data_IF_439474101933
#
_entry.id   IF_439474101933
#
_cell.length_a   1.000
_cell.length_b   1.000
_cell.length_c   1.000
_cell.angle_alpha   90.00
_cell.angle_beta   90.00
_cell.angle_gamma   90.00
#
_symmetry.space_group_name_H-M   'P 1'
#
loop_
_entity.id
_entity.type
_entity.pdbx_description
1 polymer ?
#
# COMPACT_ATOMS: atom_id res chain seq x y z
N UNK A 1 -13.85 19.74 2.28
CA UNK A 1 -13.72 18.69 2.12
C UNK A 1 -13.18 17.61 3.54
N UNK A 2 -12.06 17.94 4.05
CA UNK A 2 -10.98 17.56 5.04
C UNK A 2 -11.67 17.41 6.75
N UNK A 3 -12.82 18.44 6.68
CA UNK A 3 -13.69 19.05 8.21
C UNK A 3 -14.68 17.62 8.13
N UNK A 4 -15.18 17.53 6.93
CA UNK A 4 -15.99 16.41 7.05
C UNK A 4 -15.74 14.69 7.26
N UNK A 5 -14.59 14.61 6.82
CA UNK A 5 -14.57 12.93 6.87
C UNK A 5 -13.61 12.87 8.19
N UNK A 6 -12.98 13.73 8.67
CA UNK A 6 -12.59 13.97 10.26
C UNK A 6 -13.26 14.57 11.65
N UNK A 7 -14.75 14.28 10.94
CA UNK A 7 -15.80 14.76 12.16
C UNK A 7 -15.96 13.92 13.01
N UNK A 8 -15.89 13.87 14.70
CA UNK A 8 -16.32 12.72 15.52
C UNK A 8 -18.20 12.15 15.15
N UNK A 9 -18.92 12.88 14.22
CA UNK A 9 -20.28 12.85 14.03
C UNK A 9 -20.52 11.94 12.65
N UNK A 10 -19.44 11.08 11.96
CA UNK A 10 -19.16 10.38 11.31
C UNK A 10 -19.47 8.72 12.33
N UNK A 11 -20.48 8.19 11.85
CA UNK A 11 -20.52 6.55 13.20
C UNK A 11 -19.46 5.98 12.80
N UNK A 12 -18.30 5.04 12.98
CA UNK A 12 -17.06 4.30 13.03
C UNK A 12 -17.36 3.63 11.46
N UNK A 13 -18.35 3.12 11.83
CA UNK A 13 -18.79 1.90 10.65
C UNK A 13 -19.21 2.61 8.82
N UNK A 14 -19.27 4.46 9.41
CA UNK A 14 -19.58 5.08 8.17
C UNK A 14 -17.89 5.76 7.79
N UNK A 15 -16.83 5.35 8.22
CA UNK A 15 -16.20 6.48 7.43
C UNK A 15 -15.07 6.02 6.67
N UNK A 16 -15.11 6.90 5.42
CA UNK A 16 -14.84 6.26 4.47
C UNK A 16 -12.87 5.60 4.43
N UNK A 17 -12.93 4.78 3.51
CA UNK A 17 -11.80 4.25 3.51
C UNK A 17 -10.86 4.68 2.31
N UNK A 18 -9.56 5.17 2.98
CA UNK A 18 -8.66 5.89 2.12
C UNK A 18 -7.37 5.13 1.59
N UNK A 19 -7.38 5.14 0.64
CA UNK A 19 -6.42 4.24 -0.29
C UNK A 19 -5.40 4.96 -1.63
N UNK A 20 -4.37 4.44 -0.85
CA UNK A 20 -3.46 4.74 -2.48
C UNK A 20 -3.03 3.90 -3.36
N UNK A 21 -3.38 4.02 -4.63
CA UNK A 21 -3.15 3.23 -5.58
C UNK A 21 -2.56 3.23 -6.54
N UNK A 22 -1.84 2.12 -7.29
CA UNK A 22 -0.78 2.89 -8.29
C UNK A 22 -0.45 1.81 -9.32
N UNK A 23 -1.40 2.33 -10.33
CA UNK A 23 -1.56 1.48 -11.99
C UNK A 23 -0.39 1.77 -12.99
N UNK A 24 0.61 2.42 -12.58
CA UNK A 24 1.96 2.69 -13.35
C UNK A 24 3.24 2.01 -12.97
N UNK A 25 3.23 1.43 -12.06
CA UNK A 25 4.11 0.24 -11.86
C UNK A 25 4.68 -0.44 -13.01
N UNK A 26 6.04 -0.48 -12.67
CA UNK A 26 6.83 -1.03 -14.13
C UNK A 26 7.61 -1.80 -14.01
N UNK A 27 7.96 -3.39 -14.76
CA UNK A 27 8.86 -4.09 -14.67
C UNK A 27 10.03 -3.68 -13.92
N UNK A 28 10.71 -2.77 -14.46
CA UNK A 28 11.86 -1.75 -14.26
C UNK A 28 12.39 -1.20 -12.92
N UNK A 29 11.01 -1.16 -12.14
CA UNK A 29 10.89 -0.19 -11.21
C UNK A 29 11.14 -1.48 -9.96
N UNK A 30 10.47 -2.83 -10.53
CA UNK A 30 10.57 -4.03 -9.56
C UNK A 30 11.90 -4.89 -10.15
N UNK A 31 13.24 -4.79 -10.16
CA UNK A 31 13.85 -5.61 -10.34
C UNK A 31 14.16 -6.26 -11.76
N UNK A 32 13.46 -5.67 -12.75
CA UNK A 32 13.55 -5.79 -14.23
C UNK A 32 14.14 -5.13 -15.79
N UNK A 33 15.29 -4.61 -14.75
CA UNK A 33 16.11 -3.30 -15.36
C UNK A 33 15.79 -1.88 -15.45
N UNK A 34 15.97 -2.22 -17.22
CA UNK A 34 15.25 -0.70 -17.82
C UNK A 34 13.68 -0.69 -17.99
N UNK A 35 13.06 -2.15 -17.91
CA UNK A 35 11.69 -2.10 -18.79
C UNK A 35 10.75 -1.21 -18.14
N UNK A 36 10.03 -0.57 -19.18
CA UNK A 36 8.72 0.56 -19.20
C UNK A 36 7.88 -0.22 -19.14
N UNK A 37 7.61 -1.35 -19.73
CA UNK A 37 6.20 -2.39 -19.66
C UNK A 37 5.64 -2.56 -18.13
N UNK A 38 4.38 -1.92 -18.20
CA UNK A 38 3.24 -1.75 -17.06
C UNK A 38 3.30 -3.41 -16.38
N UNK A 39 3.08 -3.20 -15.05
CA UNK A 39 2.29 -4.90 -14.27
C UNK A 39 1.07 -4.77 -14.72
N UNK A 40 0.64 -3.73 -14.05
CA UNK A 40 -0.82 -3.89 -14.26
C UNK A 40 -1.42 -3.68 -15.84
N UNK A 41 -2.97 -3.70 -16.15
CA UNK A 41 -3.63 -3.09 -16.92
C UNK A 41 -4.81 -2.43 -17.02
N UNK A 42 -5.53 -2.23 -17.64
CA UNK A 42 -6.50 -0.99 -17.17
C UNK A 42 -7.67 -1.55 -16.48
N UNK A 43 -8.09 -2.68 -17.39
CA UNK A 43 -9.22 -3.90 -16.55
C UNK A 43 -8.78 -4.00 -15.09
N UNK A 44 -7.95 -3.92 -14.91
CA UNK A 44 -7.46 -4.40 -13.27
C UNK A 44 -8.17 -3.62 -12.19
N UNK A 45 -8.35 -2.01 -12.89
CA UNK A 45 -9.38 -1.40 -12.12
C UNK A 45 -10.01 -1.89 -11.31
N UNK A 46 -11.41 -2.64 -12.11
CA UNK A 46 -12.53 -2.96 -11.20
C UNK A 46 -11.88 -4.35 -10.01
N UNK A 47 -10.69 -5.01 -10.48
CA UNK A 47 -10.37 -5.61 -9.12
C UNK A 47 -10.20 -4.77 -7.88
N UNK A 48 -9.28 -4.06 -8.26
CA UNK A 48 -8.94 -3.06 -6.93
C UNK A 48 -10.00 -1.94 -6.40
N UNK A 49 -11.20 -1.82 -6.68
CA UNK A 49 -12.52 -1.16 -6.93
C UNK A 49 -13.26 -2.23 -5.79
N UNK A 50 -13.32 -3.55 -6.34
CA UNK A 50 -13.91 -4.84 -5.57
C UNK A 50 -13.55 -4.78 -4.40
N UNK A 51 -11.73 -4.70 -4.52
CA UNK A 51 -11.53 -5.23 -2.85
C UNK A 51 -11.36 -4.10 -2.34
N UNK A 52 -11.31 -2.84 -2.28
CA UNK A 52 -11.71 -1.18 -1.69
C UNK A 52 -12.87 -1.38 -1.64
N UNK A 53 -14.18 -2.09 -2.06
CA UNK A 53 -15.12 -1.98 -1.05
C UNK A 53 -15.65 -3.44 -0.77
N UNK A 54 -14.97 -4.65 -0.73
CA UNK A 54 -15.23 -5.58 0.75
C UNK A 54 -14.32 -4.79 1.27
N UNK A 55 -13.15 -3.89 1.42
CA UNK A 55 -12.72 -3.48 2.42
C UNK A 55 -13.32 -2.55 3.70
N UNK A 56 -14.16 -2.01 2.83
CA UNK A 56 -14.65 -1.01 3.63
C UNK A 56 -16.07 -1.63 4.77
N UNK A 57 -16.74 -2.90 3.87
CA UNK A 57 -17.13 -3.67 4.83
C UNK A 57 -16.59 -4.65 5.36
N UNK A 58 -15.55 -4.46 6.24
CA UNK A 58 -14.65 -5.17 7.23
C UNK A 58 -14.47 -7.07 6.42
N UNK A 59 -15.15 -7.07 5.35
CA UNK A 59 -15.48 -8.47 4.69
C UNK A 59 -14.31 -9.06 3.98
N UNK A 60 -13.00 -8.73 4.22
CA UNK A 60 -11.94 -9.39 3.25
C UNK A 60 -10.52 -9.15 4.62
N UNK A 61 -9.70 -10.21 4.62
CA UNK A 61 -8.36 -9.83 5.28
C UNK A 61 -7.34 -9.46 4.24
N UNK A 62 -6.26 -8.64 5.54
CA UNK A 62 -5.18 -7.71 4.93
C UNK A 62 -3.92 -8.26 6.05
N UNK A 63 -2.66 -7.70 5.17
CA UNK A 63 -1.41 -7.98 5.89
C UNK A 63 -1.33 -6.05 6.09
N UNK A 64 -1.21 -6.02 7.48
CA UNK A 64 -0.85 -4.90 8.07
C UNK A 64 1.26 -4.61 7.63
N UNK A 65 1.07 -3.53 7.55
CA UNK A 65 2.51 -2.93 7.18
C UNK A 65 2.67 -1.61 7.99
N UNK A 66 3.76 -1.04 8.43
CA UNK A 66 4.10 0.27 8.78
C UNK A 66 3.28 1.41 8.09
N UNK A 67 3.36 1.16 6.83
CA UNK A 67 2.58 1.94 5.57
C UNK A 67 1.46 2.10 5.41
N UNK A 68 0.13 0.79 6.24
CA UNK A 68 -1.31 0.94 6.05
C UNK A 68 -1.08 -0.48 5.91
N UNK A 69 -2.34 -0.75 4.87
CA UNK A 69 -3.04 -2.53 4.77
C UNK A 69 -2.35 -2.49 2.88
N UNK A 70 -2.21 -3.95 2.86
CA UNK A 70 -2.03 -4.69 1.70
C UNK A 70 -2.98 -5.75 1.27
N UNK A 71 -3.95 -5.49 0.43
CA UNK A 71 -4.29 -7.56 0.35
C UNK A 71 -3.75 -7.97 0.07
N UNK A 72 -4.11 -9.62 0.33
CA UNK A 72 -3.19 -11.12 0.32
C UNK A 72 -3.66 -11.45 -0.94
N UNK A 73 -2.70 -12.81 -0.99
CA UNK A 73 -2.99 -13.03 -2.80
C UNK A 73 -3.65 -13.88 -3.04
N UNK A 74 -4.09 -14.74 -1.94
CA UNK A 74 -5.50 -15.17 -2.55
C UNK A 74 -6.70 -15.02 -2.66
N UNK A 75 -7.27 -13.65 -1.86
CA UNK A 75 -7.93 -12.71 -2.29
C UNK A 75 -8.31 -11.98 -3.70
N UNK A 76 -7.00 -11.39 -4.06
CA UNK A 76 -6.73 -10.81 -5.50
C UNK A 76 -7.05 -11.88 -6.09
N UNK A 77 -6.46 -13.14 -6.05
CA UNK A 77 -6.71 -13.96 -7.19
C UNK A 77 -8.10 -14.89 -7.66
N UNK A 78 -8.87 -14.73 -6.75
CA UNK A 78 -10.39 -15.50 -6.69
C UNK A 78 -10.85 -13.95 -7.26
N UNK A 79 -10.46 -12.59 -6.97
CA UNK A 79 -11.16 -11.33 -7.48
C UNK A 79 -10.85 -11.22 -9.01
N UNK A 80 -9.54 -11.57 -9.17
CA UNK A 80 -9.12 -11.29 -10.36
C UNK A 80 -9.77 -12.21 -11.19
N UNK A 81 -9.67 -13.82 -10.98
CA UNK A 81 -10.53 -14.81 -11.62
C UNK A 81 -12.90 -13.73 -11.55
N UNK A 82 -13.01 -13.93 -10.80
CA UNK A 82 -14.23 -13.46 -10.45
C UNK A 82 -14.46 -12.22 -11.43
N UNK A 83 -13.91 -11.28 -10.74
CA UNK A 83 -14.41 -9.84 -12.04
C UNK A 83 -13.73 -9.70 -13.48
N UNK A 84 -12.92 -10.45 -13.72
CA UNK A 84 -12.31 -10.49 -15.04
C UNK A 84 -11.81 -11.20 -16.29
N UNK A 85 -12.24 -12.65 -15.07
CA UNK A 85 -11.07 -14.08 -16.09
C UNK A 85 -10.02 -14.19 -16.09
N UNK A 86 -9.02 -13.25 -15.26
CA UNK A 86 -7.77 -13.35 -15.56
C UNK A 86 -7.07 -14.38 -14.38
N UNK A 87 -5.91 -14.96 -14.96
CA UNK A 87 -5.43 -15.85 -13.87
C UNK A 87 -4.09 -15.02 -13.64
N UNK A 88 -4.44 -14.42 -11.98
CA UNK A 88 -3.27 -13.96 -11.18
C UNK A 88 -2.55 -14.75 -10.97
N UNK A 89 -1.00 -14.29 -11.36
CA UNK A 89 0.19 -15.19 -10.55
C UNK A 89 0.62 -14.63 -9.54
N UNK A 90 1.47 -15.46 -8.74
CA UNK A 90 2.08 -15.41 -7.50
C UNK A 90 2.88 -14.33 -8.03
N UNK A 91 4.00 -14.26 -8.89
CA UNK A 91 4.93 -13.05 -9.35
C UNK A 91 4.54 -11.90 -9.68
N UNK A 92 3.59 -11.98 -10.23
CA UNK A 92 2.67 -10.44 -10.41
C UNK A 92 2.58 -10.28 -8.88
N UNK A 93 2.18 -10.69 -8.29
CA UNK A 93 1.67 -9.93 -6.65
C UNK A 93 2.89 -9.92 -6.14
N UNK A 94 3.99 -10.86 -5.67
CA UNK A 94 5.01 -10.25 -4.95
C UNK A 94 5.94 -8.91 -6.12
N UNK A 95 5.74 -8.71 -7.05
CA UNK A 95 6.31 -7.44 -7.72
C UNK A 95 5.06 -6.13 -7.73
N UNK A 96 3.62 -6.40 -7.41
CA UNK A 96 2.97 -5.31 -6.62
C UNK A 96 3.18 -5.07 -5.81
N UNK A 97 3.21 -5.71 -4.45
CA UNK A 97 3.10 -5.50 -3.39
C UNK A 97 4.54 -5.80 -2.46
N UNK A 98 5.49 -5.74 -3.35
CA UNK A 98 6.68 -5.99 -2.20
C UNK A 98 7.29 -4.47 -2.16
N UNK A 99 7.64 -4.54 -0.75
CA UNK A 99 8.21 -2.89 -0.22
C UNK A 99 9.59 -2.78 -0.46
N UNK A 100 10.02 -1.90 -1.18
CA UNK A 100 11.05 -1.40 -1.58
C UNK A 100 11.21 0.10 -0.77
N UNK A 101 11.92 -0.57 0.27
CA UNK A 101 12.13 0.19 1.63
C UNK A 101 13.05 1.88 1.35
N UNK A 102 14.16 1.52 0.65
CA UNK A 102 15.31 2.40 0.36
C UNK A 102 13.92 3.76 -0.15
N UNK A 103 13.19 3.05 -1.48
CA UNK A 103 12.85 4.25 -2.33
C UNK A 103 11.26 5.09 -1.14
N UNK A 104 10.75 3.68 -0.73
CA UNK A 104 9.98 4.79 0.43
C UNK A 104 10.66 5.95 1.28
N UNK A 105 11.61 5.34 2.21
CA UNK A 105 12.18 5.95 3.60
C UNK A 105 12.95 7.21 2.66
N UNK A 106 13.22 6.90 1.05
CA UNK A 106 14.06 8.29 0.55
C UNK A 106 12.02 9.66 -0.08
N UNK A 107 11.63 8.78 0.28
CA UNK A 107 10.18 10.07 -0.01
C UNK A 107 9.65 10.46 1.42
N UNK A 108 9.91 9.84 2.28
CA UNK A 108 8.93 10.39 3.52
C UNK A 108 10.24 11.10 3.82
N UNK A 109 11.20 11.19 3.80
CA UNK A 109 12.52 11.34 4.22
C UNK A 109 12.52 13.17 2.98
N UNK A 110 12.15 13.18 1.81
CA UNK A 110 11.61 14.24 1.35
C UNK A 110 10.48 15.14 1.88
N UNK A 111 9.46 14.11 2.22
CA UNK A 111 8.41 14.89 2.35
C UNK A 111 8.64 15.51 3.78
N UNK A 112 9.02 15.31 5.03
CA UNK A 112 9.72 15.45 5.65
C UNK A 112 10.55 16.69 5.99
N UNK A 113 11.48 16.56 4.78
CA UNK A 113 12.18 17.78 4.73
C UNK A 113 11.63 19.07 4.21
N UNK A 114 10.33 18.65 2.80
CA UNK A 114 10.24 19.88 2.43
C UNK A 114 8.60 20.47 3.07
N UNK A 115 8.07 19.45 4.11
CA UNK A 115 6.57 19.90 5.08
C UNK A 115 7.35 20.61 6.18
N UNK A 116 8.90 20.71 6.93
CA UNK A 116 9.23 20.42 7.48
C UNK A 116 9.51 22.72 7.46
N UNK A 117 9.63 22.83 6.24
CA UNK A 117 9.49 24.49 6.01
C UNK A 117 8.54 24.94 5.92
N UNK A 118 7.42 24.72 6.01
CA UNK A 118 5.84 24.75 5.99
C UNK A 118 5.21 25.27 7.41
N UNK A 119 4.73 26.69 7.44
CA UNK A 119 4.11 27.41 8.81
C UNK A 119 3.09 27.02 8.83
N UNK A 120 2.32 26.17 9.98
CA UNK A 120 0.93 25.89 10.26
C UNK A 120 0.60 24.33 9.98
N UNK A 121 1.33 23.64 9.77
CA UNK A 121 1.09 22.14 9.65
C UNK A 121 0.86 21.15 11.24
N UNK A 122 -0.26 20.63 11.18
CA UNK A 122 -0.38 19.48 12.07
C UNK A 122 0.77 19.07 12.65
N UNK A 123 1.31 18.88 13.69
CA UNK A 123 2.62 17.67 14.46
C UNK A 123 2.00 16.07 14.23
N UNK A 124 1.28 16.13 14.09
CA UNK A 124 0.40 14.47 13.65
C UNK A 124 1.07 14.12 12.73
N UNK A 125 1.29 14.87 11.39
CA UNK A 125 1.66 14.46 9.98
C UNK A 125 3.79 13.92 10.13
N UNK A 126 4.18 14.82 10.78
CA UNK A 126 5.26 14.22 11.41
C UNK A 126 5.20 12.58 11.85
N UNK A 127 4.53 12.88 13.13
CA UNK A 127 4.55 11.89 13.99
C UNK A 127 4.24 10.31 13.17
N UNK A 128 3.65 10.61 12.53
CA UNK A 128 2.60 9.34 11.36
C UNK A 128 3.70 8.87 10.24
N UNK A 129 4.73 10.09 10.40
CA UNK A 129 5.80 10.14 8.75
C UNK A 129 7.16 9.47 9.63
N UNK A 130 7.54 9.51 10.85
CA UNK A 130 8.13 8.87 12.01
C UNK A 130 8.17 7.63 11.55
N UNK A 131 7.10 7.57 12.57
CA UNK A 131 6.27 6.26 12.74
C UNK A 131 6.69 5.22 11.76
N UNK A 132 5.82 5.86 10.63
CA UNK A 132 6.34 4.71 9.14
C UNK A 132 7.71 4.36 8.75
N UNK A 133 8.43 5.39 8.95
CA UNK A 133 10.24 5.60 8.71
C UNK A 133 10.65 4.45 9.66
N UNK A 134 10.31 4.63 10.58
CA UNK A 134 11.05 3.68 12.01
C UNK A 134 10.40 2.19 11.66
N UNK A 135 8.86 1.73 11.62
CA UNK A 135 8.72 0.88 11.13
C UNK A 135 9.34 0.04 9.70
N UNK A 136 9.32 0.78 8.74
CA UNK A 136 9.98 0.20 7.67
C UNK A 136 11.80 0.18 7.74
N UNK A 137 12.45 0.68 8.72
CA UNK A 137 13.47 0.47 9.03
C UNK A 137 13.62 -0.96 9.60
N UNK A 138 12.95 -1.19 10.54
CA UNK A 138 12.99 -2.61 11.26
C UNK A 138 12.82 -3.43 10.14
N UNK A 139 12.07 -3.05 9.27
CA UNK A 139 11.15 -4.70 8.25
C UNK A 139 12.78 -4.39 7.31
N UNK A 140 13.37 -3.67 6.95
CA UNK A 140 14.78 -3.38 6.85
C UNK A 140 15.73 -4.15 7.64
N UNK A 141 15.76 -3.83 8.20
CA UNK A 141 17.00 -4.35 9.03
C UNK A 141 16.97 -6.13 9.40
N UNK A 142 15.41 -6.50 9.11
CA UNK A 142 15.36 -8.19 9.31
C UNK A 142 15.57 -8.74 8.09
N UNK A 143 15.06 -8.18 7.09
CA UNK A 143 14.97 -8.95 5.66
C UNK A 143 15.63 -7.84 4.30
N UNK A 144 15.92 -7.20 4.81
CA UNK A 144 16.78 -6.16 3.81
C UNK A 144 15.79 -5.13 2.96
N UNK A 145 16.70 -4.45 1.83
CA UNK A 145 15.80 -3.27 1.51
C UNK A 145 14.45 -3.63 0.46
N UNK A 146 14.70 -4.81 0.45
CA UNK A 146 12.93 -5.43 -0.80
C UNK A 146 12.48 -6.38 0.13
N UNK A 147 11.25 -6.34 1.20
CA UNK A 147 10.46 -6.85 1.46
C UNK A 147 9.37 -7.62 1.12
N UNK A 148 9.20 -9.08 0.51
CA UNK A 148 8.25 -9.82 0.09
C UNK A 148 6.65 -9.76 0.50
N UNK A 149 5.73 -10.00 0.12
CA UNK A 149 4.04 -9.95 1.15
C UNK A 149 4.30 -11.19 1.78
N UNK A 150 5.13 -11.95 1.89
CA UNK A 150 5.70 -13.14 2.48
C UNK A 150 6.13 -12.73 3.95
N UNK A 151 6.88 -12.35 3.62
CA UNK A 151 8.13 -11.85 4.91
C UNK A 151 7.34 -11.11 5.85
N UNK A 152 6.14 -10.17 5.54
CA UNK A 152 5.40 -9.28 5.69
C UNK A 152 4.42 -9.77 6.50
N UNK A 153 4.05 -11.02 6.38
CA UNK A 153 3.01 -12.06 6.84
C UNK A 153 3.84 -12.97 8.21
N UNK A 154 4.99 -13.27 7.91
CA UNK A 154 5.91 -14.05 8.90
C UNK A 154 6.27 -12.92 10.38
N UNK A 155 6.60 -11.83 10.37
CA UNK A 155 6.83 -11.07 11.18
C UNK A 155 5.71 -11.05 12.18
N UNK A 156 4.76 -11.31 11.91
CA UNK A 156 3.42 -11.28 12.89
C UNK A 156 3.19 -12.72 13.76
N UNK A 157 4.14 -13.56 13.65
CA UNK A 157 4.37 -14.79 13.99
C UNK A 157 5.14 -14.96 15.50
#
# INVERSE_FOLDING_TARGET
>A
QFKFFGSDKIAADKRPVLAGLNYFLTEGARGGGQGKKLLGEKRDVKVWLSWLERRAYDDIPYIETPIGLLPKFDDLKALFQEKIGKVYSRELYDKQFSLYIDNIVKRIDLQLEAYGKEKNLPARLFEVLNSQREGLMALKDKYGSIVTPEQLTAAKS
#
